data_IF_024338818201
#
_entry.id   IF_024338818201
#
_cell.length_a   1.000
_cell.length_b   1.000
_cell.length_c   1.000
_cell.angle_alpha   90.00
_cell.angle_beta   90.00
_cell.angle_gamma   90.00
#
_symmetry.space_group_name_H-M   'P 1'
#
loop_
_entity.id
_entity.type
_entity.pdbx_description
1 polymer ?
#
# COMPACT_ATOMS: atom_id res chain seq x y z
N UNK A 1 -7.50 -8.44 -13.44
CA UNK A 1 -6.07 -8.33 -14.96
C UNK A 1 -4.94 -9.15 -14.66
N UNK A 2 -4.12 -9.59 -13.59
CA UNK A 2 -2.74 -10.25 -13.77
C UNK A 2 -2.83 -11.79 -13.91
N UNK A 3 -3.82 -12.70 -13.71
CA UNK A 3 -4.95 -13.93 -14.21
C UNK A 3 -4.56 -13.88 -15.36
N UNK A 4 -5.52 -13.02 -16.45
CA UNK A 4 -5.89 -13.02 -17.68
C UNK A 4 -5.27 -12.49 -18.50
N UNK A 5 -4.37 -11.51 -18.15
CA UNK A 5 -3.66 -10.55 -18.50
C UNK A 5 -2.14 -10.31 -18.40
N UNK A 6 -1.35 -11.05 -17.32
CA UNK A 6 -0.28 -10.87 -16.41
C UNK A 6 0.41 -9.89 -16.79
N UNK A 7 0.99 -9.81 -18.41
CA UNK A 7 1.99 -9.22 -19.29
C UNK A 7 1.60 -8.01 -19.51
N UNK A 8 0.39 -7.19 -19.26
CA UNK A 8 -0.09 -5.91 -19.81
C UNK A 8 0.58 -4.88 -18.89
N UNK A 9 1.16 -3.53 -19.71
CA UNK A 9 1.25 -2.57 -18.38
C UNK A 9 -0.06 -2.00 -17.42
N UNK A 10 0.68 -2.10 -16.36
CA UNK A 10 0.01 -1.39 -15.67
C UNK A 10 0.36 0.10 -15.34
N UNK A 11 1.71 0.07 -14.82
CA UNK A 11 2.24 1.15 -14.90
C UNK A 11 3.71 1.55 -15.32
N UNK A 12 4.08 3.23 -15.49
CA UNK A 12 5.53 3.37 -16.14
C UNK A 12 6.09 4.51 -14.78
N UNK A 13 7.10 4.05 -14.12
CA UNK A 13 7.47 4.23 -12.77
C UNK A 13 8.96 5.33 -13.37
N UNK A 14 9.18 6.16 -12.92
CA UNK A 14 10.36 6.84 -12.85
C UNK A 14 11.78 6.00 -12.27
N UNK A 15 12.78 5.82 -13.27
CA UNK A 15 13.97 5.20 -12.36
C UNK A 15 14.41 5.58 -11.64
N UNK A 16 14.88 7.08 -11.39
CA UNK A 16 15.32 7.94 -10.67
C UNK A 16 14.23 8.42 -9.68
N UNK A 17 14.49 9.00 -8.77
CA UNK A 17 13.59 9.87 -7.55
C UNK A 17 13.91 11.45 -7.84
N UNK A 18 14.36 11.47 -8.51
CA UNK A 18 15.43 12.83 -8.84
C UNK A 18 14.80 13.69 -9.97
N UNK A 19 15.21 12.58 -11.19
CA UNK A 19 15.06 12.86 -12.36
C UNK A 19 14.51 11.71 -13.08
N UNK A 20 14.15 12.49 -14.78
CA UNK A 20 13.20 11.76 -15.14
C UNK A 20 14.53 11.04 -16.68
N UNK A 21 15.57 11.59 -16.99
CA UNK A 21 16.81 11.31 -17.92
C UNK A 21 17.09 9.85 -17.98
N UNK A 22 16.70 8.88 -16.56
CA UNK A 22 17.01 7.67 -16.97
C UNK A 22 15.90 6.74 -17.05
N UNK A 23 14.90 7.40 -17.70
CA UNK A 23 13.92 6.97 -18.03
C UNK A 23 13.07 5.93 -16.84
N UNK A 24 12.05 5.78 -17.73
CA UNK A 24 10.86 4.61 -17.04
C UNK A 24 11.39 3.07 -16.71
N UNK A 25 10.90 2.58 -15.64
CA UNK A 25 10.39 1.34 -15.43
C UNK A 25 9.60 0.49 -15.99
N UNK A 26 8.81 -0.40 -16.57
CA UNK A 26 7.59 -0.76 -17.19
C UNK A 26 7.14 -1.61 -15.84
N UNK A 27 5.78 -1.61 -14.98
CA UNK A 27 5.42 -2.40 -14.21
C UNK A 27 4.16 -2.96 -14.96
N UNK A 28 4.03 -4.50 -14.92
CA UNK A 28 3.06 -4.91 -15.39
C UNK A 28 1.90 -5.56 -14.32
N UNK A 29 0.97 -5.86 -14.81
CA UNK A 29 -0.02 -6.79 -13.88
C UNK A 29 0.59 -7.77 -12.90
N UNK A 30 0.77 -8.56 -13.53
CA UNK A 30 1.85 -9.56 -12.57
C UNK A 30 3.20 -9.45 -11.64
N UNK A 31 3.57 -7.96 -12.07
CA UNK A 31 4.77 -7.27 -10.79
C UNK A 31 3.86 -6.92 -10.04
N UNK A 32 2.86 -6.16 -10.32
CA UNK A 32 2.11 -6.03 -9.13
C UNK A 32 1.61 -6.30 -8.48
N UNK A 33 1.28 -8.00 -8.88
CA UNK A 33 0.26 -9.23 -7.89
C UNK A 33 1.65 -9.75 -7.46
N UNK A 34 2.65 -10.01 -7.99
CA UNK A 34 3.91 -10.20 -6.65
C UNK A 34 4.28 -9.74 -5.78
N UNK A 35 4.02 -8.03 -5.86
CA UNK A 35 4.65 -7.38 -4.77
C UNK A 35 3.58 -7.03 -4.15
N UNK A 36 2.18 -6.68 -4.03
CA UNK A 36 1.06 -7.25 -3.32
C UNK A 36 1.42 -8.83 -2.35
N UNK A 37 1.78 -9.94 -2.53
CA UNK A 37 1.91 -10.74 -2.23
C UNK A 37 3.31 -11.05 -1.27
N UNK A 38 4.64 -10.34 -1.98
CA UNK A 38 5.50 -9.83 -1.00
C UNK A 38 5.28 -8.73 -0.06
N UNK A 39 4.54 -7.82 0.04
CA UNK A 39 3.79 -7.09 1.11
C UNK A 39 3.04 -7.56 2.35
N UNK A 40 2.23 -8.35 1.17
CA UNK A 40 1.41 -9.23 2.66
C UNK A 40 1.87 -9.99 3.56
N UNK A 41 2.76 -11.06 2.90
CA UNK A 41 4.14 -11.57 3.53
C UNK A 41 4.62 -11.10 4.47
N UNK A 42 4.94 -10.01 4.34
CA UNK A 42 5.74 -9.07 5.17
C UNK A 42 4.94 -8.26 5.82
N UNK A 43 3.61 -7.96 6.00
CA UNK A 43 2.90 -7.34 6.93
C UNK A 43 2.95 -9.03 7.73
N UNK A 44 2.08 -9.89 7.46
CA UNK A 44 1.79 -10.69 8.62
C UNK A 44 2.91 -10.86 8.89
N UNK A 45 4.46 -11.17 8.59
CA UNK A 45 5.20 -12.06 9.81
C UNK A 45 5.75 -10.59 10.46
N UNK A 46 5.42 -9.83 9.99
CA UNK A 46 5.96 -8.01 11.15
C UNK A 46 5.23 -8.06 12.24
N UNK A 47 3.27 -7.84 11.92
CA UNK A 47 2.66 -7.85 12.42
C UNK A 47 1.48 -9.09 13.92
N UNK A 48 1.57 -9.79 12.76
CA UNK A 48 0.92 -11.15 13.12
C UNK A 48 -0.71 -10.94 11.98
N UNK A 49 -1.82 -11.86 12.06
CA UNK A 49 -2.71 -11.51 11.83
C UNK A 49 -3.42 -10.14 12.20
N UNK A 50 -4.42 -9.39 11.23
CA UNK A 50 -4.82 -8.62 11.53
C UNK A 50 -6.61 -9.15 12.09
N UNK A 51 -6.44 -8.53 13.50
CA UNK A 51 -7.83 -8.87 13.96
C UNK A 51 -8.61 -7.51 14.08
N UNK A 52 -9.91 -7.55 13.78
CA UNK A 52 -11.18 -6.87 14.40
C UNK A 52 -10.89 -5.22 13.63
N UNK A 53 -10.10 -5.14 12.25
CA UNK A 53 -10.11 -4.02 11.60
C UNK A 53 -9.00 -3.08 12.12
N UNK A 54 -8.06 -4.06 12.68
CA UNK A 54 -6.44 -3.01 12.69
C UNK A 54 -6.22 -2.02 11.30
N UNK A 55 -6.18 -1.02 11.48
CA UNK A 55 -5.90 0.30 10.34
C UNK A 55 -4.44 0.17 9.92
N UNK A 56 -4.03 0.62 8.56
CA UNK A 56 -2.94 1.05 8.02
C UNK A 56 -2.95 2.21 7.80
N UNK A 57 -2.40 3.46 8.57
CA UNK A 57 -1.38 4.75 8.33
C UNK A 57 -0.87 4.08 7.52
N UNK A 58 -0.65 5.11 5.97
CA UNK A 58 0.46 5.08 5.42
C UNK A 58 0.33 6.41 4.62
N UNK A 59 2.22 6.87 5.47
CA UNK A 59 2.82 8.16 4.82
C UNK A 59 4.16 7.67 3.97
N UNK A 60 3.82 7.73 2.64
CA UNK A 60 5.29 7.44 1.72
C UNK A 60 5.29 8.40 0.60
N UNK A 61 6.35 8.02 -0.21
CA UNK A 61 6.02 8.49 -1.46
C UNK A 61 5.14 7.82 -2.70
N UNK A 62 4.56 8.75 -2.94
CA UNK A 62 3.25 7.97 -4.00
C UNK A 62 4.08 7.59 -5.24
N UNK A 63 4.21 6.22 -5.06
CA UNK A 63 4.55 5.63 -6.16
C UNK A 63 3.54 4.04 -6.10
N UNK A 64 4.07 2.74 -6.93
CA UNK A 64 3.04 1.70 -7.10
C UNK A 64 2.71 1.27 -5.49
N UNK A 65 3.81 1.31 -4.33
CA UNK A 65 3.48 0.66 -2.57
C UNK A 65 2.06 1.41 -2.47
N UNK A 66 1.99 2.75 -3.10
CA UNK A 66 0.37 3.08 -2.33
C UNK A 66 -0.54 1.87 -2.71
N UNK A 67 -0.12 0.76 -4.33
CA UNK A 67 -1.42 0.61 -4.57
C UNK A 67 -1.87 -0.57 -4.03
N UNK A 68 -0.38 -1.01 -3.93
CA UNK A 68 -0.20 -2.69 -2.83
C UNK A 68 -0.62 -2.55 -1.10
N UNK A 69 -0.02 -1.20 -0.69
CA UNK A 69 -0.38 -0.92 0.87
C UNK A 69 -2.18 -0.66 1.17
N UNK A 70 -3.17 -0.15 0.16
CA UNK A 70 -3.97 0.41 0.54
C UNK A 70 -5.17 -1.18 0.85
N UNK A 71 -4.23 -2.10 0.72
CA UNK A 71 -4.78 -3.25 1.21
C UNK A 71 -4.75 -3.93 2.75
N UNK A 72 -3.65 -2.97 3.26
CA UNK A 72 -3.10 -3.42 5.16
C UNK A 72 -3.08 -2.58 6.28
N UNK A 73 -2.99 -2.31 6.88
CA UNK A 73 -4.08 -2.41 8.69
C UNK A 73 -2.72 -2.00 9.77
N UNK A 74 -1.79 -0.98 9.56
CA UNK A 74 -0.80 -0.48 10.38
C UNK A 74 0.01 0.85 9.89
N UNK A 75 0.69 1.43 10.83
CA UNK A 75 1.53 2.73 10.09
C UNK A 75 2.75 2.30 9.40
N UNK A 76 2.54 2.42 7.66
CA UNK A 76 3.81 2.30 7.08
C UNK A 76 4.36 3.12 6.42
N UNK A 77 5.78 3.15 6.11
CA UNK A 77 6.77 4.60 5.47
C UNK A 77 7.97 3.60 4.74
N UNK A 78 8.47 4.64 3.95
CA UNK A 78 9.79 4.08 3.24
C UNK A 78 10.84 4.53 3.99
N UNK A 79 12.08 4.36 3.51
CA UNK A 79 13.36 4.58 4.52
C UNK A 79 14.13 4.88 2.96
N UNK A 80 14.40 6.15 3.14
CA UNK A 80 14.25 6.95 4.35
C UNK A 80 12.74 7.54 4.81
N UNK A 81 12.48 7.67 6.16
CA UNK A 81 10.99 8.03 6.13
C UNK A 81 10.79 9.99 5.66
N UNK A 82 10.13 10.24 5.57
CA UNK A 82 9.17 11.60 5.30
C UNK A 82 9.82 12.40 6.51
N UNK A 83 10.05 13.61 6.44
CA UNK A 83 10.86 14.29 7.47
C UNK A 83 9.41 14.78 8.43
N UNK A 84 8.36 14.83 8.39
CA UNK A 84 6.78 14.74 9.08
C UNK A 84 6.74 13.81 9.89
N UNK A 85 7.43 12.19 9.25
CA UNK A 85 6.66 10.90 9.85
C UNK A 85 6.99 10.94 11.50
N UNK A 86 8.37 11.10 11.64
CA UNK A 86 8.76 11.19 13.10
C UNK A 86 7.52 11.90 14.43
N UNK A 87 7.47 13.32 13.43
CA UNK A 87 6.34 13.97 14.82
C UNK A 87 5.30 13.29 14.96
N UNK A 88 4.63 12.70 13.66
CA UNK A 88 3.47 12.09 14.02
C UNK A 88 3.55 10.71 14.75
N UNK A 89 4.20 9.91 14.96
CA UNK A 89 5.23 8.58 15.42
C UNK A 89 4.72 8.76 16.85
N UNK A 90 5.56 9.93 17.29
CA UNK A 90 5.51 10.77 18.68
C UNK A 90 4.71 11.30 19.47
N UNK A 91 3.68 12.32 18.59
CA UNK A 91 2.35 12.51 18.72
C UNK A 91 1.51 11.52 19.15
N UNK A 92 1.49 10.26 18.19
CA UNK A 92 0.21 9.44 18.28
C UNK A 92 0.77 7.90 19.03
N UNK A 93 1.87 8.40 19.64
CA UNK A 93 2.19 6.73 20.21
C UNK A 93 2.42 5.54 19.13
N UNK A 94 2.52 5.96 17.88
CA UNK A 94 2.60 5.00 16.78
C UNK A 94 3.14 4.02 16.93
N UNK A 95 4.10 2.75 16.25
CA UNK A 95 4.41 2.29 15.69
C UNK A 95 5.35 2.44 14.47
N UNK A 96 6.55 2.84 14.31
CA UNK A 96 6.53 2.63 12.66
C UNK A 96 7.14 1.32 12.18
N UNK A 97 6.80 0.98 11.18
CA UNK A 97 7.24 0.13 10.19
C UNK A 97 7.50 -0.05 9.18
N UNK A 98 8.84 0.04 8.18
CA UNK A 98 9.78 0.43 7.48
C UNK A 98 8.86 -0.48 6.33
N UNK A 99 8.48 -0.22 5.12
CA UNK A 99 8.33 -1.50 3.56
C UNK A 99 9.38 -1.69 3.20
N UNK A 100 9.52 -2.60 2.90
CA UNK A 100 10.32 -3.35 1.50
C UNK A 100 10.58 -1.78 0.66
N UNK A 101 11.53 -2.07 -0.25
CA UNK A 101 12.44 -1.08 -0.94
C UNK A 101 11.41 -1.35 -2.44
N UNK A 102 11.00 -0.38 -3.44
CA UNK A 102 10.38 -1.07 -4.68
C UNK A 102 11.05 -1.91 -5.56
N UNK A 103 12.56 -1.71 -4.92
CA UNK A 103 13.19 -2.75 -5.77
C UNK A 103 13.50 -3.85 -5.31
N UNK A 104 13.36 -4.07 -3.78
CA UNK A 104 12.81 -5.24 -3.25
C UNK A 104 12.05 -6.55 -3.86
N UNK A 105 10.64 -5.26 -3.73
CA UNK A 105 9.21 -5.56 -4.48
C UNK A 105 9.10 -6.44 -6.03
N UNK A 106 9.83 -5.78 -6.89
CA UNK A 106 9.78 -6.22 -7.93
C UNK A 106 11.32 -7.09 -8.42
N UNK A 107 12.02 -7.27 -8.00
CA UNK A 107 13.12 -8.12 -7.80
C UNK A 107 12.60 -9.71 -7.21
N UNK A 108 12.21 -10.02 -6.56
CA UNK A 108 12.24 -10.87 -5.44
C UNK A 108 10.81 -11.80 -6.40
N UNK A 109 10.82 -13.04 -6.06
CA UNK A 109 9.08 -13.53 -6.07
C UNK A 109 9.00 -13.94 -5.07
N UNK A 110 8.03 -14.37 -4.63
CA UNK A 110 7.21 -14.45 -3.43
C UNK A 110 6.00 -15.27 -3.78
N UNK A 111 5.71 -16.57 -3.03
CA UNK A 111 4.48 -17.13 -2.94
C UNK A 111 3.03 -16.27 -3.22
N UNK A 112 1.91 -17.03 -3.36
CA UNK A 112 0.80 -16.45 -3.02
C UNK A 112 0.41 -16.47 -1.84
N UNK A 113 -0.12 -15.24 -1.22
CA UNK A 113 -0.66 -14.95 -0.02
C UNK A 113 -1.87 -15.49 -0.31
N UNK A 114 -2.45 -16.36 0.79
CA UNK A 114 -3.90 -16.71 0.60
C UNK A 114 -4.63 -15.49 1.00
N UNK A 115 -5.80 -15.21 0.17
CA UNK A 115 -6.60 -14.14 0.43
C UNK A 115 -8.23 -14.99 0.46
N UNK A 116 -8.83 -16.05 1.21
CA UNK A 116 -9.75 -16.55 0.96
C UNK A 116 -11.55 -16.03 0.84
N UNK A 117 -11.44 -14.69 1.64
CA UNK A 117 -12.56 -13.71 0.91
C UNK A 117 -13.07 -13.87 -0.26
N UNK A 118 -14.24 -13.84 -0.70
CA UNK A 118 -14.82 -13.49 -2.17
C UNK A 118 -15.15 -12.04 -2.09
N UNK A 119 -15.06 -11.37 -3.14
CA UNK A 119 -15.28 -9.96 -3.05
C UNK A 119 -16.94 -9.35 -2.81
N UNK A 120 -17.88 -10.49 -3.01
CA UNK A 120 -19.14 -10.73 -2.48
C UNK A 120 -18.76 -10.77 -0.51
N UNK A 121 -18.08 -11.38 -0.18
CA UNK A 121 -17.95 -11.15 1.39
C UNK A 121 -16.99 -9.94 1.89
N UNK A 122 -16.19 -9.42 0.93
CA UNK A 122 -15.49 -8.06 1.39
C UNK A 122 -15.75 -6.83 1.32
N UNK A 123 -17.27 -6.77 -0.15
CA UNK A 123 -17.42 -5.81 -0.74
C UNK A 123 -18.27 -4.44 0.59
N UNK A 124 -18.25 -5.22 1.78
CA UNK A 124 -18.90 -4.09 2.56
C UNK A 124 -17.27 -3.72 3.84
N UNK A 125 -16.77 -4.39 3.94
CA UNK A 125 -15.52 -4.12 4.60
C UNK A 125 -14.97 -2.49 4.09
N UNK A 126 -14.31 -1.91 5.14
CA UNK A 126 -13.09 -0.77 4.90
C UNK A 126 -12.45 -1.08 3.80
N UNK A 127 -12.24 -0.56 2.90
CA UNK A 127 -10.79 -0.43 1.91
C UNK A 127 -8.89 0.47 2.57
N UNK A 128 -10.23 2.12 2.79
CA UNK A 128 -9.16 2.58 2.90
C UNK A 128 -9.97 4.02 3.85
N UNK A 129 -9.52 4.34 4.60
CA UNK A 129 -9.66 5.51 5.50
C UNK A 129 -8.33 7.03 5.21
N UNK A 130 -9.44 8.30 4.28
CA UNK A 130 -8.98 9.03 3.67
C UNK A 130 -9.15 10.52 4.40
N UNK A 131 -8.46 11.47 4.61
CA UNK A 131 -8.58 12.59 5.23
C UNK A 131 -8.49 13.91 4.48
N UNK A 132 -9.76 14.67 4.84
CA UNK A 132 -9.98 15.16 3.77
C UNK A 132 -9.57 16.44 4.04
N UNK A 133 -8.48 17.68 3.87
CA UNK A 133 -8.13 19.26 4.22
C UNK A 133 -9.49 19.70 4.71
N UNK A 134 -9.80 19.71 5.95
CA UNK A 134 -11.30 20.82 6.06
C UNK A 134 -10.31 21.53 6.96
N UNK A 135 -11.13 22.97 6.18
CA UNK A 135 -10.27 24.43 6.59
C UNK A 135 -10.79 24.78 8.02
N UNK A 136 -11.34 24.52 8.91
CA UNK A 136 -12.15 24.76 9.71
C UNK A 136 -12.33 23.37 11.11
N UNK A 137 -11.75 22.59 11.05
CA UNK A 137 -11.82 21.64 11.94
C UNK A 137 -10.91 20.26 12.15
N UNK A 138 -10.37 19.69 13.07
CA UNK A 138 -10.05 18.37 12.66
C UNK A 138 -10.31 17.67 11.54
N UNK A 139 -9.74 17.15 10.83
CA UNK A 139 -10.61 16.29 9.60
C UNK A 139 -10.99 15.07 9.64
N UNK A 140 -12.01 15.50 9.04
CA UNK A 140 -13.27 13.92 9.29
C UNK A 140 -12.38 12.91 8.19
N UNK A 141 -12.67 12.15 8.78
CA UNK A 141 -12.36 10.83 7.93
C UNK A 141 -13.09 9.98 7.16
N UNK A 142 -12.91 9.76 5.63
CA UNK A 142 -13.98 9.49 4.81
C UNK A 142 -13.15 8.23 4.80
N UNK A 143 -14.50 6.57 4.91
CA UNK A 143 -13.64 5.94 4.74
C UNK A 143 -14.91 4.96 3.43
N UNK A 144 -13.71 4.78 2.42
CA UNK A 144 -13.78 3.94 1.50
C UNK A 144 -14.22 2.71 1.61
N UNK A 145 -15.23 1.95 0.84
CA UNK A 145 -15.03 0.14 1.43
C UNK A 145 -14.75 -0.19 -0.09
N UNK A 146 -14.75 -1.61 -0.13
CA UNK A 146 -14.17 -2.36 -1.40
C UNK A 146 -15.44 -2.26 -2.74
N UNK A 147 -16.44 -1.73 -1.96
CA UNK A 147 -17.96 -1.71 -2.88
C UNK A 147 -17.29 -0.39 -3.77
N UNK A 148 -17.27 1.02 -2.45
CA UNK A 148 -17.16 1.95 -3.35
C UNK A 148 -15.76 2.40 -4.16
N UNK A 149 -15.10 1.29 -4.11
CA UNK A 149 -13.58 1.69 -4.61
C UNK A 149 -13.91 0.88 -6.31
N UNK A 150 -15.01 0.08 -6.47
CA UNK A 150 -15.35 -0.99 -7.61
C UNK A 150 -16.24 -0.34 -8.20
N UNK A 151 -17.29 0.60 -7.85
CA UNK A 151 -18.06 1.40 -8.59
C UNK A 151 -17.71 1.76 -9.52
#
# INVERSE_FOLDING_TARGET
MAKHRPNSLYAEIPKSLTSYEDGFQKVTYANLANATNGLAHYIYHTLGPGENFQTLAYIGMNDIRYNALILAAIMITTNPALPMVPGIVDACGLRMIHTPSLEDLLEKTYDHFPYHKTFAQARAEPLAVLHTSGTTSLPKPIIWTHDFAAS
#
